data_IF_861212471089
#
_entry.id   IF_861212471089
#
_cell.length_a   1.000
_cell.length_b   1.000
_cell.length_c   1.000
_cell.angle_alpha   90.00
_cell.angle_beta   90.00
_cell.angle_gamma   90.00
#
_symmetry.space_group_name_H-M   'P 1'
#
loop_
_entity.id
_entity.type
_entity.pdbx_description
1 polymer ?
#
# COMPACT_ATOMS: atom_id res chain seq x y z
N UNK A 1 24.80 2.66 17.45
CA UNK A 1 23.47 3.34 17.85
C UNK A 1 22.77 3.24 18.80
N UNK A 2 22.38 4.15 19.84
CA UNK A 2 21.42 4.08 19.93
C UNK A 2 19.75 3.52 19.91
N UNK A 3 19.43 2.57 20.69
CA UNK A 3 17.92 2.02 20.64
C UNK A 3 16.86 3.27 20.81
N UNK A 4 16.33 3.65 20.10
CA UNK A 4 15.30 4.52 20.99
C UNK A 4 13.78 3.64 20.52
N UNK A 5 14.00 2.69 20.97
CA UNK A 5 12.58 1.81 20.50
C UNK A 5 11.53 2.30 22.03
N UNK A 6 12.00 2.88 23.07
CA UNK A 6 10.94 3.40 23.73
C UNK A 6 10.65 4.97 23.95
N UNK A 7 11.58 5.31 23.08
CA UNK A 7 11.38 7.36 22.90
C UNK A 7 11.58 7.42 21.10
N UNK A 8 11.29 6.58 20.45
CA UNK A 8 10.84 6.64 18.80
C UNK A 8 9.49 7.90 18.75
N UNK A 9 10.00 9.47 17.78
CA UNK A 9 8.38 9.96 17.83
C UNK A 9 7.51 8.94 16.47
N UNK A 10 6.81 9.36 16.40
CA UNK A 10 5.63 8.73 15.12
C UNK A 10 5.32 9.30 14.02
N UNK A 11 6.59 10.60 14.17
CA UNK A 11 6.23 11.64 12.47
C UNK A 11 6.09 10.98 11.56
N UNK A 12 5.14 11.30 10.87
CA UNK A 12 5.06 10.64 9.21
C UNK A 12 5.71 11.30 7.78
N UNK A 13 6.14 12.85 8.45
CA UNK A 13 6.23 13.90 7.37
C UNK A 13 7.45 13.25 6.49
N UNK A 14 8.47 12.45 7.36
CA UNK A 14 9.55 11.70 6.46
C UNK A 14 8.99 10.55 5.39
N UNK A 15 8.16 10.21 6.16
CA UNK A 15 7.55 8.91 5.08
C UNK A 15 8.21 9.18 3.64
N UNK A 16 8.33 7.78 2.78
CA UNK A 16 8.56 7.73 1.23
C UNK A 16 8.13 6.80 1.09
N UNK A 17 7.32 6.90 -0.16
CA UNK A 17 6.99 5.66 -0.90
C UNK A 17 7.92 5.55 -2.61
N UNK A 18 8.21 4.54 -2.62
CA UNK A 18 8.70 4.41 -4.46
C UNK A 18 7.62 3.70 -4.75
N UNK A 19 7.54 3.82 -6.25
CA UNK A 19 6.17 3.17 -7.03
C UNK A 19 7.09 2.37 -7.87
N UNK A 20 7.07 1.35 -8.66
CA UNK A 20 7.55 0.56 -9.82
C UNK A 20 6.95 -0.23 -10.82
N UNK A 21 6.74 0.04 -11.76
CA UNK A 21 5.73 -0.45 -12.69
C UNK A 21 6.21 -0.89 -13.82
N UNK A 22 7.06 -2.27 -13.41
CA UNK A 22 7.74 -2.48 -15.43
C UNK A 22 7.04 -2.36 -16.29
N UNK A 23 7.42 -2.13 -17.28
CA UNK A 23 6.89 -1.60 -18.91
C UNK A 23 5.95 -0.83 -19.11
N UNK A 24 5.88 0.32 -17.87
CA UNK A 24 5.58 1.83 -17.88
C UNK A 24 6.04 2.23 -17.03
N UNK A 25 6.52 2.34 -15.83
CA UNK A 25 7.82 2.89 -14.89
C UNK A 25 8.82 2.27 -14.79
N UNK A 26 9.85 1.99 -15.38
CA UNK A 26 11.19 0.91 -15.25
C UNK A 26 11.58 1.68 -13.60
N UNK A 27 11.84 3.19 -13.83
CA UNK A 27 12.26 3.35 -12.72
C UNK A 27 11.84 3.88 -11.42
N UNK A 28 12.35 3.48 -10.16
CA UNK A 28 11.62 3.59 -9.33
C UNK A 28 10.84 5.51 -8.82
N UNK A 29 9.62 5.77 -8.77
CA UNK A 29 9.12 7.01 -8.55
C UNK A 29 8.40 7.52 -7.21
N UNK A 30 8.95 8.52 -6.90
CA UNK A 30 8.28 9.28 -5.75
C UNK A 30 6.72 9.30 -5.59
N UNK A 31 5.94 8.39 -4.52
CA UNK A 31 4.53 9.06 -4.64
C UNK A 31 4.52 10.32 -3.82
N UNK A 32 3.86 11.40 -4.37
CA UNK A 32 3.71 12.79 -3.43
C UNK A 32 2.48 12.70 -3.89
N UNK A 33 2.25 13.78 -2.82
CA UNK A 33 0.82 14.60 -2.82
C UNK A 33 -0.36 13.48 -1.62
N UNK A 34 0.00 13.19 -0.86
CA UNK A 34 -1.33 12.47 0.29
C UNK A 34 -2.13 12.96 0.82
N UNK A 35 -3.09 12.56 1.36
CA UNK A 35 -4.38 12.86 1.99
C UNK A 35 -3.99 13.30 3.01
N UNK A 36 -4.71 14.20 4.27
CA UNK A 36 -4.14 14.15 5.30
C UNK A 36 -4.21 13.27 6.42
N UNK A 37 -5.63 12.63 5.91
CA UNK A 37 -6.09 11.48 6.89
C UNK A 37 -5.63 9.92 6.15
N UNK A 38 -5.03 8.94 6.75
CA UNK A 38 -4.85 7.61 6.66
C UNK A 38 -4.18 7.58 5.09
N UNK A 39 -3.40 8.61 4.48
CA UNK A 39 -2.97 8.57 3.40
C UNK A 39 -2.29 7.47 2.90
N UNK A 40 -1.55 6.49 3.87
CA UNK A 40 -1.30 4.85 3.55
C UNK A 40 -1.78 4.05 4.61
N UNK A 41 -2.83 3.13 4.24
CA UNK A 41 -3.13 2.05 5.48
C UNK A 41 -3.33 0.75 4.84
N UNK A 42 -2.94 -0.25 5.50
CA UNK A 42 -3.03 -1.52 5.35
C UNK A 42 -3.87 -2.11 6.29
N UNK A 43 -5.06 -3.40 5.47
CA UNK A 43 -5.92 -4.01 5.65
C UNK A 43 -5.32 -5.30 6.59
N UNK A 44 -5.82 -5.31 7.62
CA UNK A 44 -5.44 -6.27 8.82
C UNK A 44 -5.75 -7.60 7.92
N UNK A 45 -5.27 -8.46 8.37
CA UNK A 45 -5.29 -10.09 7.59
C UNK A 45 -5.15 -10.99 8.95
N UNK A 46 -6.28 -11.66 8.75
CA UNK A 46 -6.01 -12.97 9.13
C UNK A 46 -6.05 -14.10 9.12
N UNK A 47 -4.53 -14.47 9.64
CA UNK A 47 -3.18 -15.63 9.01
C UNK A 47 -3.82 -16.59 9.66
N UNK A 48 -4.45 -17.04 10.63
CA UNK A 48 -4.75 -18.77 11.72
C UNK A 48 -5.88 -18.22 11.92
N UNK A 49 -6.62 -19.39 11.60
CA UNK A 49 -7.96 -19.80 11.99
C UNK A 49 -8.18 -20.33 13.00
N UNK A 50 -8.84 -20.33 14.56
CA UNK A 50 -9.05 -21.18 15.46
C UNK A 50 -10.08 -21.85 15.15
N UNK A 51 -10.50 -23.44 15.53
CA UNK A 51 -11.69 -24.08 15.36
C UNK A 51 -11.23 -24.76 16.67
N UNK A 52 -13.17 -25.16 17.55
CA UNK A 52 -12.84 -25.23 18.84
C UNK A 52 -13.70 -26.49 18.57
N UNK A 53 -12.94 -28.04 18.88
CA UNK A 53 -13.68 -29.26 18.79
C UNK A 53 -14.94 -29.71 19.41
N UNK A 54 -15.61 -30.13 19.37
CA UNK A 54 -16.03 -30.78 20.76
C UNK A 54 -15.76 -31.19 22.07
N UNK A 55 -14.62 -31.99 22.19
CA UNK A 55 -14.18 -31.78 22.96
C UNK A 55 -13.68 -30.26 23.82
N UNK A 56 -13.67 -29.52 23.71
CA UNK A 56 -12.98 -28.33 23.91
C UNK A 56 -11.60 -27.78 23.81
N UNK A 57 -10.89 -28.74 22.85
CA UNK A 57 -9.84 -28.46 22.49
C UNK A 57 -9.72 -27.37 21.31
N UNK A 58 -8.69 -26.44 21.03
CA UNK A 58 -9.25 -25.04 20.26
C UNK A 58 -7.85 -25.74 19.34
N UNK A 59 -8.00 -26.00 17.70
CA UNK A 59 -7.46 -26.05 16.76
C UNK A 59 -7.18 -24.76 15.66
N UNK A 60 -5.33 -24.93 15.52
CA UNK A 60 -5.27 -23.63 14.69
C UNK A 60 -4.74 -24.16 13.13
N UNK A 61 -5.06 -23.23 12.58
CA UNK A 61 -4.45 -23.54 10.98
C UNK A 61 -4.25 -22.21 10.42
N UNK A 62 -3.28 -22.31 9.35
CA UNK A 62 -2.68 -21.65 8.57
C UNK A 62 -3.24 -21.13 7.67
N UNK A 63 -3.80 -19.86 7.08
CA UNK A 63 -4.24 -19.40 5.99
C UNK A 63 -3.68 -18.58 5.42
N UNK A 64 -2.79 -18.70 3.98
CA UNK A 64 -2.45 -17.83 3.40
C UNK A 64 -3.19 -16.49 2.90
N UNK A 65 -2.56 -15.64 2.98
CA UNK A 65 -3.60 -14.09 2.16
C UNK A 65 -2.73 -13.50 1.83
N UNK A 66 -3.14 -12.38 1.20
CA UNK A 66 -2.99 -11.45 -0.18
C UNK A 66 -2.73 -10.12 1.16
N UNK A 67 -2.13 -8.99 1.10
CA UNK A 67 -1.70 -8.01 1.51
C UNK A 67 -2.38 -7.01 0.95
N UNK A 68 -3.45 -6.17 1.05
CA UNK A 68 -3.84 -5.24 1.07
C UNK A 68 -3.17 -3.70 1.64
N UNK A 69 -2.80 -2.87 0.44
CA UNK A 69 -2.57 -1.74 0.84
C UNK A 69 -3.42 -0.54 0.11
N UNK A 70 -4.12 0.54 0.58
CA UNK A 70 -4.73 1.54 0.48
C UNK A 70 -4.00 2.75 0.44
N UNK A 71 -3.80 3.29 -0.79
CA UNK A 71 -2.95 4.91 -0.90
C UNK A 71 -4.27 5.79 -1.10
N UNK A 72 -4.03 7.02 -0.53
CA UNK A 72 -5.31 8.15 -1.01
C UNK A 72 -4.39 9.24 -1.61
N UNK A 73 -4.97 9.63 -2.26
CA UNK A 73 -4.14 10.75 -3.06
C UNK A 73 -4.76 12.10 -2.92
N UNK A 74 -4.51 13.16 -2.41
CA UNK A 74 -5.07 14.54 -2.65
C UNK A 74 -5.49 15.04 -3.80
N UNK A 75 -6.78 15.28 -4.18
CA UNK A 75 -7.32 16.01 -5.83
C UNK A 75 -6.33 16.86 -6.39
N UNK A 76 -5.05 17.04 -5.75
CA UNK A 76 -3.84 18.40 -6.71
C UNK A 76 -3.21 17.59 -6.85
N UNK A 77 -3.02 16.08 -6.42
CA UNK A 77 -1.43 15.69 -6.14
C UNK A 77 -1.21 15.08 -7.65
N UNK A 78 0.33 15.12 -7.73
CA UNK A 78 1.41 15.06 -9.23
C UNK A 78 1.42 13.53 -9.26
N UNK A 79 1.00 12.74 -8.72
CA UNK A 79 1.00 11.45 -8.19
C UNK A 79 0.19 10.79 -8.81
N UNK A 80 -1.17 11.39 -8.68
CA UNK A 80 -2.83 11.00 -8.97
C UNK A 80 -2.48 10.69 -10.75
N UNK A 81 -2.04 11.38 -11.18
CA UNK A 81 -1.45 10.55 -13.04
C UNK A 81 -0.73 9.05 -13.44
N UNK A 82 0.31 9.02 -12.25
CA UNK A 82 0.82 7.81 -12.02
C UNK A 82 0.01 6.60 -12.08
N UNK A 83 -0.91 6.79 -11.14
CA UNK A 83 -1.94 5.86 -11.24
C UNK A 83 -3.19 6.00 -11.85
N UNK A 84 -3.37 7.04 -12.76
CA UNK A 84 -4.19 7.03 -14.12
C UNK A 84 -4.01 6.31 -14.85
N UNK A 85 -2.27 6.85 -15.10
CA UNK A 85 -2.22 6.32 -16.84
C UNK A 85 -1.73 4.72 -16.71
N UNK A 86 -1.38 4.36 -15.00
CA UNK A 86 -1.53 2.76 -15.42
C UNK A 86 -2.26 1.94 -15.42
N UNK A 87 -3.70 2.74 -15.17
CA UNK A 87 -4.97 2.04 -15.61
C UNK A 87 -5.50 1.94 -16.46
N UNK A 88 -5.15 2.96 -17.20
CA UNK A 88 -5.61 3.59 -19.05
C UNK A 88 -4.75 2.50 -19.43
N UNK A 89 -3.41 2.08 -19.05
CA UNK A 89 -2.28 1.13 -19.65
C UNK A 89 -3.17 -0.28 -19.63
N UNK A 90 -3.34 -0.84 -18.49
CA UNK A 90 -3.86 -1.89 -18.50
C UNK A 90 -5.49 -2.10 -18.98
N UNK A 91 -6.17 -1.20 -19.12
CA UNK A 91 -7.46 -0.96 -20.31
C UNK A 91 -7.31 -1.07 -21.39
N UNK A 92 -6.31 -0.46 -21.87
CA UNK A 92 -5.92 -0.29 -23.96
C UNK A 92 -5.13 -1.58 -23.95
N UNK A 93 -3.90 -2.46 -23.59
CA UNK A 93 -3.34 -3.41 -23.54
C UNK A 93 -4.48 -4.66 -23.42
N UNK A 94 -5.23 -4.81 -22.45
CA UNK A 94 -5.97 -5.99 -21.86
C UNK A 94 -5.15 -6.74 -21.07
N UNK A 95 -4.12 -5.99 -20.21
CA UNK A 95 -3.21 -7.34 -19.86
C UNK A 95 -2.52 -6.39 -18.15
N UNK A 96 -2.68 -7.46 -17.33
CA UNK A 96 -2.22 -6.77 -16.05
C UNK A 96 -0.66 -6.46 -15.94
N UNK A 97 -0.60 -5.20 -15.15
CA UNK A 97 0.63 -4.50 -15.21
C UNK A 97 0.80 -4.89 -13.33
N UNK A 98 1.97 -5.32 -13.53
CA UNK A 98 2.23 -5.69 -11.57
C UNK A 98 3.25 -4.55 -11.10
N UNK A 99 2.87 -4.52 -10.01
CA UNK A 99 4.18 -3.31 -9.42
C UNK A 99 5.04 -3.45 -8.41
N UNK A 100 5.40 -3.15 -8.33
CA UNK A 100 6.51 -3.40 -6.85
C UNK A 100 6.66 -1.70 -6.18
N UNK A 101 6.56 -2.05 -4.58
CA UNK A 101 6.39 -0.57 -3.95
C UNK A 101 7.38 -1.09 -2.95
N UNK A 102 8.20 0.29 -2.47
CA UNK A 102 8.78 0.42 -1.20
C UNK A 102 8.44 1.74 -0.03
N UNK A 103 7.96 1.03 0.81
CA UNK A 103 8.21 2.21 2.27
C UNK A 103 8.73 2.33 3.23
N UNK A 104 9.60 3.19 3.30
CA UNK A 104 10.16 4.06 4.16
C UNK A 104 9.72 4.76 5.44
N UNK A 105 10.19 3.95 6.72
CA UNK A 105 9.70 4.53 7.85
C UNK A 105 10.22 5.39 8.47
N UNK A 106 11.43 6.21 8.45
CA UNK A 106 12.55 6.54 9.17
C UNK A 106 12.16 6.54 10.59
N UNK A 107 11.23 7.40 11.02
CA UNK A 107 10.73 7.89 12.19
C UNK A 107 10.73 6.41 13.27
N UNK A 108 10.16 4.95 12.68
CA UNK A 108 10.00 3.98 13.51
C UNK A 108 11.41 2.77 13.14
N UNK A 109 12.36 3.87 12.14
CA UNK A 109 13.35 2.76 11.63
C UNK A 109 13.09 1.52 10.66
N UNK A 110 11.76 1.39 9.89
CA UNK A 110 11.74 0.25 9.24
C UNK A 110 11.22 0.70 7.70
N UNK A 111 11.24 -0.19 6.94
CA UNK A 111 11.10 -0.54 5.72
C UNK A 111 10.34 -1.60 5.65
N UNK A 112 9.43 -1.24 4.42
CA UNK A 112 8.69 -2.36 4.00
C UNK A 112 8.29 -2.87 2.09
N UNK A 113 8.45 -3.40 1.64
CA UNK A 113 8.54 -3.95 0.60
C UNK A 113 7.61 -5.15 0.03
N UNK A 114 7.01 -4.54 -1.19
CA UNK A 114 6.06 -5.17 -1.69
C UNK A 114 6.29 -5.36 -2.84
N UNK A 115 5.84 -7.06 -3.34
CA UNK A 115 6.45 -7.25 -4.65
C UNK A 115 5.18 -8.03 -5.20
N UNK A 116 5.14 -7.78 -6.64
CA UNK A 116 3.91 -8.49 -7.61
C UNK A 116 2.47 -7.85 -7.14
N UNK A 117 2.19 -7.05 -7.04
CA UNK A 117 1.30 -5.65 -6.56
C UNK A 117 0.53 -5.76 -8.05
N UNK A 118 -0.67 -6.19 -7.53
CA UNK A 118 -1.97 -5.72 -8.56
C UNK A 118 -2.60 -4.38 -7.92
N UNK A 119 -3.14 -3.53 -9.04
CA UNK A 119 -4.04 -2.28 -8.69
C UNK A 119 -5.59 -3.38 -8.24
N UNK A 120 -6.09 -3.50 -7.47
CA UNK A 120 -7.45 -4.24 -7.27
C UNK A 120 -8.69 -2.97 -7.02
N UNK A 121 -8.55 -1.96 -6.69
CA UNK A 121 -9.86 -1.20 -6.78
C UNK A 121 -9.14 0.33 -7.17
N UNK A 122 -9.35 1.07 -8.02
CA UNK A 122 -9.13 2.24 -8.21
C UNK A 122 -10.28 3.18 -8.58
N UNK A 123 -10.13 4.36 -8.12
CA UNK A 123 -10.89 5.09 -8.56
C UNK A 123 -10.58 6.61 -9.46
N UNK A 124 -11.05 6.19 -11.04
CA UNK A 124 -10.89 7.02 -11.93
C UNK A 124 -10.79 8.25 -12.13
N UNK A 125 -11.65 9.20 -11.15
CA UNK A 125 -11.84 10.25 -11.04
C UNK A 125 -12.32 10.63 -9.28
N UNK A 126 -11.48 11.83 -9.18
CA UNK A 126 -12.00 12.83 -7.90
C UNK A 126 -13.45 12.66 -7.74
N UNK A 127 -13.96 12.58 -6.29
CA UNK A 127 -15.64 13.13 -5.88
C UNK A 127 -15.55 14.29 -6.25
N UNK A 128 -16.88 15.08 -6.91
CA UNK A 128 -16.59 16.53 -7.04
C UNK A 128 -18.14 16.67 -5.80
N UNK A 129 -17.33 17.60 -4.75
CA UNK A 129 -18.13 18.34 -4.21
C UNK A 129 -18.16 20.22 -4.21
N UNK A 130 -18.02 20.93 -3.19
CA UNK A 130 -17.94 21.94 -2.98
C UNK A 130 -16.39 22.25 -3.61
N UNK A 131 -15.69 21.27 -2.80
CA UNK A 131 -13.48 21.48 -3.25
C UNK A 131 -13.77 19.68 -3.89
N UNK A 132 -12.86 19.35 -4.74
CA UNK A 132 -12.44 17.67 -5.31
C UNK A 132 -12.07 17.22 -4.34
N UNK A 133 -12.42 15.76 -3.90
CA UNK A 133 -12.24 14.72 -2.68
C UNK A 133 -11.11 14.26 -3.14
N UNK A 134 -10.45 13.85 -2.14
CA UNK A 134 -9.54 12.71 -2.25
C UNK A 134 -9.52 11.17 -3.05
N UNK A 135 -8.57 10.85 -3.65
CA UNK A 135 -8.89 9.58 -4.12
C UNK A 135 -8.59 8.46 -3.61
N UNK A 136 -8.86 7.26 -3.58
CA UNK A 136 -8.29 5.86 -3.33
C UNK A 136 -8.02 5.06 -4.50
N UNK A 137 -6.70 4.79 -3.61
CA UNK A 137 -6.67 3.23 -4.40
C UNK A 137 -6.06 1.79 -4.24
N UNK A 138 -6.64 0.82 -4.20
CA UNK A 138 -6.10 -0.34 -3.67
C UNK A 138 -5.17 -1.22 -4.60
N UNK A 139 -4.01 -1.60 -3.56
CA UNK A 139 -3.11 -2.99 -4.39
C UNK A 139 -3.30 -3.68 -3.40
N UNK A 140 -3.10 -4.77 -3.96
CA UNK A 140 -2.79 -6.33 -3.35
C UNK A 140 -1.65 -6.61 -3.80
N UNK A 141 -0.73 -7.00 -2.46
CA UNK A 141 0.37 -7.56 -3.35
C UNK A 141 0.69 -8.82 -2.97
N UNK A 142 1.13 -10.20 -3.54
CA UNK A 142 1.61 -11.49 -3.52
C UNK A 142 2.49 -11.77 -1.97
N UNK A 143 3.57 -10.77 -2.26
CA UNK A 143 4.91 -10.80 -0.98
C UNK A 143 4.97 -8.98 -0.51
N UNK A 144 5.10 -9.55 0.61
CA UNK A 144 5.85 -8.22 1.61
C UNK A 144 6.34 -8.73 2.55
N UNK A 145 7.56 -7.91 2.47
CA UNK A 145 8.51 -8.36 3.80
C UNK A 145 8.55 -6.68 4.68
N UNK A 146 9.23 -6.88 6.19
CA UNK A 146 9.54 -6.01 6.78
C UNK A 146 11.37 -6.30 7.27
N UNK A 147 11.85 -5.03 7.14
CA UNK A 147 13.07 -5.02 7.43
C UNK A 147 13.42 -3.72 8.47
N UNK A 148 14.85 -3.85 8.96
CA UNK A 148 15.43 -2.69 9.35
C UNK A 148 15.99 -1.58 8.16
N UNK A 149 15.30 -0.49 8.56
CA UNK A 149 15.99 0.59 7.83
C UNK A 149 17.84 0.39 7.68
#
# INVERSE_FOLDING_TARGET
>A
MADNMGNMTITAVNSVCYLTVPGLYDAPIKVEGYATDAAVSMAQRNPVVAQKGVDGKTSFGLVLTNKEITITLSADSPSLRLFEDWAALQDSTREVMLCNMEFTLPAINRKYVGSRGGMTAVQDMPVVGQTLQPSAFVITFDQWTASPL
#
